data_IF_211696983681
#
_entry.id   IF_211696983681
#
_cell.length_a   1.000
_cell.length_b   1.000
_cell.length_c   1.000
_cell.angle_alpha   90.00
_cell.angle_beta   90.00
_cell.angle_gamma   90.00
#
_symmetry.space_group_name_H-M   'P 1'
#
loop_
_entity.id
_entity.type
_entity.pdbx_description
1 polymer ?
#
# COMPACT_ATOMS: atom_id res chain seq x y z
N UNK A 1 -17.06 56.33 -35.25
CA UNK A 1 -18.00 55.56 -35.17
C UNK A 1 -17.46 53.96 -35.61
N UNK A 2 -17.50 53.08 -34.53
CA UNK A 2 -16.57 51.52 -34.86
C UNK A 2 -15.23 51.52 -34.65
N UNK A 3 -14.72 50.76 -33.07
CA UNK A 3 -13.66 49.95 -33.00
C UNK A 3 -13.97 48.48 -33.72
N UNK A 4 -13.38 47.54 -32.89
CA UNK A 4 -11.93 46.98 -33.94
C UNK A 4 -11.97 45.10 -34.00
N UNK A 5 -11.63 44.86 -35.40
CA UNK A 5 -11.05 43.35 -35.58
C UNK A 5 -9.82 43.17 -35.72
N UNK A 6 -9.19 42.62 -34.77
CA UNK A 6 -7.88 42.28 -34.95
C UNK A 6 -7.51 41.23 -33.57
N UNK A 7 -8.14 41.34 -32.33
CA UNK A 7 -7.17 40.32 -31.16
C UNK A 7 -7.69 39.43 -31.11
N UNK A 8 -8.77 38.61 -31.93
CA UNK A 8 -9.53 37.11 -32.05
C UNK A 8 -8.77 35.84 -32.35
N UNK A 9 -7.69 35.99 -33.05
CA UNK A 9 -7.61 34.90 -33.59
C UNK A 9 -5.84 34.40 -32.97
N UNK A 10 -5.67 35.24 -32.24
CA UNK A 10 -4.20 34.84 -31.65
C UNK A 10 -4.66 34.04 -29.83
N UNK A 11 -5.46 33.98 -29.43
CA UNK A 11 -5.92 33.04 -28.72
C UNK A 11 -6.20 32.63 -28.50
N UNK A 12 -6.60 31.15 -30.11
CA UNK A 12 -6.64 30.47 -30.32
C UNK A 12 -5.26 29.33 -30.58
N UNK A 13 -4.19 29.34 -30.75
CA UNK A 13 -3.19 29.10 -30.38
C UNK A 13 -2.13 28.97 -29.96
N UNK A 14 -2.64 29.16 -28.24
CA UNK A 14 -1.51 29.54 -27.27
C UNK A 14 -2.45 28.12 -26.56
N UNK A 15 -3.72 28.17 -26.31
CA UNK A 15 -4.40 27.23 -25.75
C UNK A 15 -3.68 25.39 -26.08
N UNK A 16 -3.36 25.45 -27.76
CA UNK A 16 -3.16 24.15 -27.66
C UNK A 16 -1.95 23.61 -27.60
N UNK A 17 -0.76 24.49 -26.77
CA UNK A 17 0.39 23.84 -26.55
C UNK A 17 0.46 23.17 -24.94
N UNK A 18 -0.36 23.32 -24.28
CA UNK A 18 -0.55 23.12 -22.81
C UNK A 18 -1.22 21.21 -22.80
N UNK A 19 -1.69 20.47 -23.59
CA UNK A 19 -2.47 19.38 -23.76
C UNK A 19 -1.45 18.13 -24.22
N UNK A 20 -0.21 17.85 -24.63
CA UNK A 20 0.24 17.05 -24.86
C UNK A 20 1.29 16.55 -24.26
N UNK A 21 1.38 16.81 -22.88
CA UNK A 21 2.53 15.76 -22.31
C UNK A 21 2.04 14.76 -21.41
N UNK A 22 0.78 14.09 -22.35
CA UNK A 22 0.74 12.36 -21.76
C UNK A 22 1.97 11.61 -22.29
N UNK A 23 3.02 11.95 -21.49
CA UNK A 23 4.04 10.96 -21.40
C UNK A 23 3.42 9.85 -21.15
N UNK A 24 2.90 8.83 -21.83
CA UNK A 24 2.43 7.99 -21.90
C UNK A 24 3.43 6.98 -21.20
N UNK A 25 3.12 6.35 -20.10
CA UNK A 25 4.07 5.71 -18.94
C UNK A 25 4.55 4.78 -19.76
N UNK A 26 6.08 4.22 -19.79
CA UNK A 26 6.23 3.22 -19.93
C UNK A 26 6.31 2.11 -19.01
N UNK A 27 5.59 1.33 -20.21
CA UNK A 27 5.21 -0.41 -19.32
C UNK A 27 6.08 -0.90 -18.21
N UNK A 28 5.87 -1.22 -16.97
CA UNK A 28 7.22 -1.67 -16.52
C UNK A 28 7.64 -3.06 -16.94
N UNK A 29 9.44 -2.75 -16.77
CA UNK A 29 9.90 -4.06 -17.45
C UNK A 29 9.87 -5.22 -16.75
N UNK A 30 9.77 -5.21 -15.44
CA UNK A 30 9.67 -6.36 -15.00
C UNK A 30 8.71 -6.20 -13.65
N UNK A 31 9.12 -7.69 -12.87
CA UNK A 31 8.32 -7.84 -11.75
C UNK A 31 8.78 -6.99 -10.45
N UNK A 32 9.95 -6.87 -10.81
CA UNK A 32 10.96 -6.12 -9.79
C UNK A 32 11.05 -4.54 -9.92
N UNK A 33 10.69 -4.44 -10.89
CA UNK A 33 10.50 -2.87 -10.99
C UNK A 33 9.13 -2.49 -10.55
N UNK A 34 7.87 -3.24 -10.70
CA UNK A 34 6.81 -3.01 -10.12
C UNK A 34 6.97 -3.09 -8.68
N UNK A 35 7.74 -4.21 -8.19
CA UNK A 35 7.48 -4.16 -6.96
C UNK A 35 8.46 -2.89 -6.27
N UNK A 36 9.75 -2.36 -6.79
CA UNK A 36 9.84 -1.26 -5.83
C UNK A 36 9.46 -0.47 -6.17
N UNK A 37 8.32 0.02 -7.02
CA UNK A 37 7.54 1.45 -7.82
C UNK A 37 6.58 0.99 -6.70
N UNK A 38 6.01 -0.02 -6.15
CA UNK A 38 4.79 0.19 -5.34
C UNK A 38 5.60 0.18 -4.18
N UNK A 39 6.97 -0.15 -3.42
CA UNK A 39 6.89 0.09 -2.01
C UNK A 39 7.29 1.59 -1.99
N UNK A 40 7.85 2.77 -3.16
CA UNK A 40 8.52 3.65 -2.88
C UNK A 40 7.32 5.05 -3.61
N UNK A 41 6.12 4.53 -4.13
CA UNK A 41 5.36 4.56 -4.59
C UNK A 41 5.32 6.43 -3.92
N UNK A 42 4.81 6.25 -2.98
CA UNK A 42 4.32 7.69 -2.00
C UNK A 42 5.66 8.89 -1.85
N UNK A 43 6.90 8.32 -2.42
CA UNK A 43 7.82 9.41 -2.64
C UNK A 43 7.53 10.24 -4.44
N UNK A 44 6.95 9.91 -4.75
CA UNK A 44 6.71 10.52 -6.29
C UNK A 44 5.87 9.74 -6.98
N UNK A 45 4.27 9.98 -6.38
CA UNK A 45 3.18 10.03 -6.95
C UNK A 45 2.96 9.90 -8.28
N UNK A 46 2.34 8.34 -8.76
CA UNK A 46 2.28 8.43 -10.16
C UNK A 46 0.78 7.31 -11.26
N UNK A 47 -0.06 8.59 -10.21
CA UNK A 47 -1.51 7.75 -10.55
C UNK A 47 -1.94 7.11 -12.17
N UNK A 48 -1.34 7.68 -13.02
CA UNK A 48 -1.65 7.43 -14.08
C UNK A 48 -0.94 6.50 -14.42
N UNK A 49 -0.07 5.84 -13.69
CA UNK A 49 0.38 4.33 -14.23
C UNK A 49 -0.22 3.46 -13.81
N UNK A 50 -1.56 3.53 -13.11
CA UNK A 50 -2.08 2.38 -12.52
C UNK A 50 -2.78 1.49 -13.49
N UNK A 51 -3.27 1.67 -14.50
CA UNK A 51 -3.67 0.75 -16.04
C UNK A 51 -2.22 -0.05 -15.75
N UNK A 52 -0.94 0.30 -16.39
CA UNK A 52 -0.09 -0.92 -16.55
C UNK A 52 0.56 -1.21 -15.78
N UNK A 53 0.50 -0.60 -14.36
CA UNK A 53 0.73 -1.75 -12.94
C UNK A 53 -0.16 -2.69 -12.83
N UNK A 54 -1.42 -2.64 -12.96
CA UNK A 54 -2.47 -3.87 -12.87
C UNK A 54 -2.45 -4.54 -13.83
N UNK A 55 -1.88 -4.32 -15.18
CA UNK A 55 -1.32 -5.11 -16.41
C UNK A 55 -0.24 -5.96 -15.68
N UNK A 56 0.68 -5.73 -15.24
CA UNK A 56 2.49 -6.28 -14.72
C UNK A 56 1.29 -6.98 -13.83
N UNK A 57 0.76 -6.65 -13.20
CA UNK A 57 0.29 -7.27 -12.10
C UNK A 57 -0.39 -8.79 -12.06
N UNK A 58 -0.99 -8.73 -12.57
CA UNK A 58 -1.81 -10.10 -13.03
C UNK A 58 -1.58 -10.76 -14.30
N UNK A 59 -0.33 -10.22 -15.18
CA UNK A 59 0.36 -11.31 -16.22
C UNK A 59 1.05 -12.17 -15.46
N UNK A 60 1.32 -12.10 -14.26
CA UNK A 60 1.47 -13.39 -13.42
C UNK A 60 0.64 -14.28 -12.63
N UNK A 61 0.21 -15.27 -13.23
CA UNK A 61 -0.61 -15.97 -12.50
C UNK A 61 -0.20 -16.91 -11.18
N UNK A 62 0.75 -16.54 -10.53
CA UNK A 62 1.11 -17.44 -9.60
C UNK A 62 0.90 -16.33 -8.21
N UNK A 63 0.73 -14.71 -8.50
CA UNK A 63 0.41 -13.63 -7.74
C UNK A 63 -1.07 -14.14 -6.99
N UNK A 64 -2.14 -14.65 -8.43
CA UNK A 64 -3.17 -14.61 -8.06
C UNK A 64 -3.53 -16.08 -7.42
N UNK A 65 -3.27 -17.19 -7.08
CA UNK A 65 -3.15 -18.18 -6.65
C UNK A 65 -3.41 -18.24 -4.76
N UNK A 66 -3.38 -17.81 -4.83
CA UNK A 66 -3.11 -17.49 -3.04
C UNK A 66 -4.28 -16.35 -2.45
N UNK A 67 -5.65 -15.97 -2.61
CA UNK A 67 -6.96 -15.36 -2.64
C UNK A 67 -6.69 -14.04 -1.59
N UNK A 68 -6.30 -14.78 -0.46
CA UNK A 68 -5.95 -14.48 0.40
C UNK A 68 -4.54 -13.24 1.16
N UNK A 69 -4.09 -13.74 0.11
CA UNK A 69 -2.89 -12.82 0.39
C UNK A 69 -3.09 -11.17 -0.67
N UNK A 70 -3.94 -11.46 -1.40
CA UNK A 70 -4.66 -10.41 -2.47
C UNK A 70 -4.94 -8.88 -1.85
N UNK A 71 -4.78 -8.86 -0.45
CA UNK A 71 -6.00 -7.55 -0.23
C UNK A 71 -4.92 -6.78 0.20
N UNK A 72 -3.37 -6.67 0.75
CA UNK A 72 -2.68 -5.78 0.23
C UNK A 72 -2.33 -5.23 -0.65
N UNK A 73 -2.20 -6.02 -1.94
CA UNK A 73 -1.86 -4.99 -2.84
C UNK A 73 -3.22 -4.54 -3.99
N UNK A 74 -4.63 -5.37 -3.37
CA UNK A 74 -5.75 -4.76 -3.99
C UNK A 74 -5.90 -3.26 -3.04
N UNK A 75 -5.06 -3.33 -1.83
CA UNK A 75 -5.66 -1.92 -0.94
C UNK A 75 -4.80 -0.50 -1.62
N UNK A 76 -3.57 -1.51 -1.89
CA UNK A 76 -2.73 -0.09 -2.56
C UNK A 76 -2.86 -0.18 -3.27
N UNK A 77 -3.41 -0.53 -4.91
CA UNK A 77 -3.94 -0.33 -6.03
C UNK A 77 -5.49 0.47 -6.24
N UNK A 78 -6.55 -0.10 -4.71
CA UNK A 78 -7.22 0.43 -4.47
C UNK A 78 -7.56 2.45 -4.43
N UNK A 79 -6.61 2.18 -3.22
CA UNK A 79 -5.63 3.68 -3.02
C UNK A 79 -5.69 5.07 -3.78
N UNK A 80 -4.84 4.30 -5.13
CA UNK A 80 -4.45 4.71 -6.17
C UNK A 80 -5.94 5.30 -7.14
N UNK A 81 -6.64 3.94 -7.24
CA UNK A 81 -7.80 4.20 -7.85
C UNK A 81 -8.45 5.20 -7.36
N UNK A 82 -8.84 5.43 -6.36
CA UNK A 82 -9.84 6.40 -5.78
C UNK A 82 -8.84 8.04 -5.89
N UNK A 83 -7.76 7.93 -5.53
CA UNK A 83 -6.77 9.12 -5.62
C UNK A 83 -6.87 10.16 -7.05
N UNK A 84 -6.86 9.21 -7.97
CA UNK A 84 -7.44 10.29 -9.58
C UNK A 84 -8.50 9.55 -10.09
N UNK A 85 -9.14 10.39 -10.59
CA UNK A 85 -10.64 10.26 -11.59
C UNK A 85 -9.77 9.04 -13.06
N UNK A 86 -8.73 9.63 -13.23
CA UNK A 86 -8.21 9.10 -14.68
C UNK A 86 -7.67 7.85 -14.08
N UNK A 87 -6.85 7.31 -13.23
CA UNK A 87 -6.44 6.02 -12.99
C UNK A 87 -7.34 5.08 -12.63
N UNK A 88 -8.89 5.91 -12.11
CA UNK A 88 -9.78 4.82 -11.64
C UNK A 88 -10.48 4.20 -13.20
N UNK A 89 -10.28 5.44 -14.14
CA UNK A 89 -10.94 5.09 -15.64
C UNK A 89 -9.84 4.34 -16.08
N UNK A 90 -8.55 4.12 -16.23
CA UNK A 90 -8.02 3.39 -16.31
C UNK A 90 -8.03 1.89 -15.93
N UNK A 91 -8.41 1.79 -14.68
CA UNK A 91 -8.81 0.08 -13.88
C UNK A 91 -9.84 -0.07 -14.53
N UNK A 92 -10.86 0.88 -14.74
CA UNK A 92 -12.00 0.31 -15.27
C UNK A 92 -12.04 -0.27 -16.60
N UNK A 93 -11.38 0.52 -17.91
CA UNK A 93 -11.16 0.02 -19.10
C UNK A 93 -10.78 -1.33 -18.79
N UNK A 94 -9.41 -1.29 -17.72
CA UNK A 94 -8.82 -2.74 -18.16
C UNK A 94 -9.65 -3.75 -17.15
N UNK A 95 -10.82 -3.72 -16.56
CA UNK A 95 -11.80 -4.36 -15.80
C UNK A 95 -12.50 -4.80 -16.92
N UNK A 96 -13.20 -4.16 -17.92
CA UNK A 96 -13.96 -3.97 -19.03
C UNK A 96 -13.33 -4.88 -20.13
N UNK A 97 -11.95 -4.82 -20.42
CA UNK A 97 -11.00 -5.81 -21.52
C UNK A 97 -10.58 -6.99 -20.83
N UNK A 98 -10.76 -7.28 -19.70
CA UNK A 98 -10.51 -8.78 -19.37
C UNK A 98 -11.42 -9.72 -19.15
N UNK A 99 -11.19 -11.18 -19.68
CA UNK A 99 -11.91 -12.15 -19.71
C UNK A 99 -12.50 -12.34 -18.24
N UNK A 100 -13.52 -13.26 -18.06
CA UNK A 100 -13.81 -13.68 -17.27
C UNK A 100 -12.62 -14.56 -16.03
N UNK A 101 -12.48 -14.14 -15.00
CA UNK A 101 -11.22 -15.58 -14.98
C UNK A 101 -10.45 -14.39 -13.06
N UNK A 102 -9.45 -15.45 -12.69
CA UNK A 102 -8.54 -14.44 -11.46
C UNK A 102 -8.18 -13.28 -11.42
N UNK A 103 -7.42 -12.95 -12.87
CA UNK A 103 -7.17 -11.24 -13.07
C UNK A 103 -8.69 -10.42 -13.20
N UNK A 104 -9.74 -10.77 -13.52
CA UNK A 104 -10.61 -9.70 -13.32
C UNK A 104 -11.53 -9.91 -12.42
N UNK A 105 -10.96 -10.63 -11.13
CA UNK A 105 -11.70 -10.89 -10.17
C UNK A 105 -11.16 -10.21 -9.05
N UNK A 106 -9.47 -10.40 -9.42
CA UNK A 106 -8.71 -9.06 -8.81
C UNK A 106 -8.58 -7.56 -9.14
N UNK A 107 -9.01 -7.14 -9.95
CA UNK A 107 -9.47 -5.82 -10.64
C UNK A 107 -10.71 -5.34 -10.05
N UNK A 108 -11.47 -6.64 -9.99
CA UNK A 108 -13.04 -6.03 -9.25
C UNK A 108 -12.64 -5.61 -8.02
N UNK A 109 -11.57 -6.70 -7.34
CA UNK A 109 -11.06 -6.35 -5.78
C UNK A 109 -10.72 -4.97 -5.62
N UNK A 110 -9.96 -4.64 -6.42
CA UNK A 110 -9.27 -3.00 -6.48
C UNK A 110 -10.69 -1.67 -6.45
N UNK A 111 -11.37 -2.14 -7.54
CA UNK A 111 -12.83 -0.99 -7.68
C UNK A 111 -13.79 -0.98 -7.23
N UNK A 112 -13.63 -2.37 -6.06
CA UNK A 112 -14.41 -1.85 -4.50
C UNK A 112 -13.97 -1.58 -3.22
N UNK A 113 -12.44 -1.33 -3.37
CA UNK A 113 -12.21 -0.85 -1.89
C UNK A 113 -12.56 0.43 -2.03
N UNK A 114 -12.34 1.10 -0.61
CA UNK A 114 -12.92 2.30 -0.47
C UNK A 114 -11.45 3.69 -0.47
N UNK A 115 -10.30 2.45 -0.35
CA UNK A 115 -9.09 3.92 -0.35
C UNK A 115 -8.89 4.12 1.10
N UNK A 116 -9.39 3.89 2.06
CA UNK A 116 -9.03 3.84 3.43
C UNK A 116 -8.58 2.77 4.20
N UNK A 117 -7.96 2.95 5.25
CA UNK A 117 -8.05 1.72 6.26
C UNK A 117 -9.71 2.20 7.42
N UNK A 118 -10.29 0.74 7.30
CA UNK A 118 -11.69 0.38 7.47
C UNK A 118 -11.23 0.33 9.19
N UNK A 119 -10.06 -0.01 9.85
CA UNK A 119 -9.64 -0.29 11.21
C UNK A 119 -8.37 0.25 11.71
N UNK A 120 -8.62 0.85 12.99
CA UNK A 120 -7.30 1.64 13.35
C UNK A 120 -6.48 0.63 14.71
N UNK A 121 -6.98 -1.05 14.37
CA UNK A 121 -5.84 -1.80 15.13
C UNK A 121 -5.36 -3.16 14.23
N UNK A 122 -4.74 -3.80 13.82
CA UNK A 122 -4.46 -4.61 13.12
C UNK A 122 -4.62 -6.20 14.03
N UNK A 123 -5.45 -7.11 13.36
CA UNK A 123 -6.19 -8.08 14.17
C UNK A 123 -5.38 -9.53 13.86
N UNK A 124 -4.62 -9.26 12.39
CA UNK A 124 -3.48 -10.44 11.83
C UNK A 124 -2.48 -9.91 11.05
N UNK A 125 -1.75 -11.01 10.60
CA UNK A 125 -0.38 -10.55 9.95
C UNK A 125 -0.78 -10.00 8.32
N UNK A 126 -2.25 -10.15 8.16
CA UNK A 126 -2.68 -9.71 6.65
C UNK A 126 -2.96 -8.06 7.15
N UNK A 127 -3.39 -7.89 7.83
CA UNK A 127 -4.23 -6.44 8.69
C UNK A 127 -2.51 -5.28 8.38
N UNK A 128 -1.07 -6.64 9.05
CA UNK A 128 -0.14 -5.21 8.81
C UNK A 128 0.13 -5.16 7.34
N UNK A 129 -0.22 -6.13 6.87
CA UNK A 129 0.66 -5.64 5.11
C UNK A 129 -0.66 -4.90 4.44
N UNK A 130 -1.61 -5.43 4.98
CA UNK A 130 -2.73 -4.14 4.27
C UNK A 130 -2.44 -2.48 4.78
N UNK A 131 -1.78 -2.70 5.93
CA UNK A 131 -1.38 -0.75 6.76
C UNK A 131 0.07 -0.75 5.81
N UNK A 132 0.79 -1.62 5.04
CA UNK A 132 1.77 -0.96 4.84
C UNK A 132 2.03 -0.31 3.27
N UNK A 133 0.56 -1.48 3.15
CA UNK A 133 0.19 -1.36 1.09
C UNK A 133 -0.43 0.19 1.89
N UNK A 134 -1.27 0.65 2.30
CA UNK A 134 -1.61 2.59 2.36
C UNK A 134 -0.44 3.02 3.17
N UNK A 135 0.56 2.75 3.92
CA UNK A 135 1.53 3.78 3.57
C UNK A 135 2.21 4.06 2.42
N UNK A 136 2.57 2.91 1.47
CA UNK A 136 2.99 2.67 0.81
C UNK A 136 2.20 3.98 -1.01
N UNK A 137 1.45 3.59 -0.24
CA UNK A 137 0.42 4.57 -1.51
C UNK A 137 0.29 5.80 -1.60
N UNK A 138 -0.03 5.94 0.49
CA UNK A 138 -0.13 7.84 0.40
C UNK A 138 0.85 8.14 1.05
N UNK A 139 1.85 7.80 1.76
CA UNK A 139 2.81 7.71 2.71
C UNK A 139 2.13 8.17 4.42
N UNK A 140 1.33 8.07 4.49
CA UNK A 140 -0.02 8.06 6.03
C UNK A 140 0.90 7.62 7.26
N UNK A 141 1.45 7.67 7.75
CA UNK A 141 2.18 7.75 9.20
C UNK A 141 1.58 6.97 10.51
N UNK A 142 0.05 7.37 9.95
CA UNK A 142 -0.98 6.37 10.87
C UNK A 142 -0.43 4.95 10.99
N UNK A 143 -0.17 4.18 9.53
CA UNK A 143 0.23 2.89 9.25
C UNK A 143 1.45 2.67 10.42
N UNK A 144 1.90 3.18 11.15
CA UNK A 144 3.41 3.54 12.26
C UNK A 144 2.78 3.15 13.11
N UNK A 145 2.03 3.84 13.27
CA UNK A 145 1.18 3.71 14.55
C UNK A 145 0.10 2.73 15.04
N UNK A 146 -0.28 1.93 13.99
CA UNK A 146 -0.88 0.44 14.32
C UNK A 146 -0.19 -0.44 13.90
N UNK A 147 1.33 -0.72 13.45
CA UNK A 147 2.01 -1.37 13.40
C UNK A 147 2.35 -1.35 15.10
N UNK A 148 3.09 -0.40 15.42
CA UNK A 148 3.51 -0.49 16.50
C UNK A 148 2.54 -0.30 17.91
N UNK A 149 1.39 -0.47 17.37
CA UNK A 149 0.46 -0.94 18.58
C UNK A 149 0.01 -2.25 18.43
N UNK A 150 0.34 -3.25 17.71
CA UNK A 150 0.21 -4.60 17.04
C UNK A 150 1.66 -5.57 18.43
N UNK A 151 2.75 -4.15 18.34
CA UNK A 151 4.05 -4.84 19.36
C UNK A 151 3.49 -5.23 20.53
N UNK A 152 2.41 -4.76 21.00
CA UNK A 152 1.53 -5.19 22.29
C UNK A 152 0.48 -6.12 22.23
N UNK A 153 0.15 -6.76 21.30
CA UNK A 153 -1.08 -7.74 20.34
C UNK A 153 -0.45 -9.14 21.56
N UNK A 154 -1.98 -9.18 22.52
CA UNK A 154 -2.33 -9.92 23.44
C UNK A 154 -2.40 -11.84 22.79
N UNK A 155 -2.67 -12.42 23.45
CA UNK A 155 -3.23 -13.64 22.91
C UNK A 155 -4.70 -13.57 23.16
N UNK A 156 -5.60 -13.09 23.94
CA UNK A 156 -6.86 -12.65 23.81
C UNK A 156 -7.37 -12.10 22.49
N UNK A 157 -5.99 -11.68 21.75
CA UNK A 157 -6.88 -10.45 20.32
C UNK A 157 -6.43 -11.85 19.29
N UNK A 158 -6.53 -13.50 19.76
CA UNK A 158 -5.92 -13.95 18.32
C UNK A 158 -7.33 -14.88 18.19
N UNK A 159 -8.15 -14.47 16.85
CA UNK A 159 -9.36 -15.29 16.34
C UNK A 159 -8.83 -16.13 15.51
N UNK A 160 -8.12 -17.23 15.89
CA UNK A 160 -7.71 -18.65 15.00
C UNK A 160 -8.59 -18.86 14.07
N UNK A 161 -10.07 -18.42 14.05
CA UNK A 161 -11.41 -18.53 13.24
C UNK A 161 -10.94 -17.84 11.35
N UNK A 162 -10.29 -16.77 11.55
CA UNK A 162 -9.66 -16.13 10.31
C UNK A 162 -9.28 -16.82 9.27
N UNK A 163 -9.11 -17.04 8.33
CA UNK A 163 -8.30 -17.41 7.04
C UNK A 163 -7.03 -17.69 7.23
N UNK A 164 -6.34 -15.87 7.55
CA UNK A 164 -4.90 -15.90 7.33
C UNK A 164 -3.71 -17.15 8.71
N UNK A 165 -4.98 -17.12 9.34
CA UNK A 165 -4.10 -18.28 10.45
C UNK A 165 -4.16 -19.41 9.95
N UNK A 166 -4.83 -19.70 9.68
CA UNK A 166 -4.99 -21.48 9.06
C UNK A 166 -4.02 -21.52 8.14
N UNK A 167 -4.02 -20.51 7.05
CA UNK A 167 -3.26 -20.60 5.86
C UNK A 167 -1.69 -20.80 6.61
N UNK A 168 -1.36 -20.17 7.44
CA UNK A 168 0.03 -19.75 7.96
C UNK A 168 -0.04 -21.17 9.42
N UNK A 169 -0.88 -22.06 9.52
CA UNK A 169 -0.53 -22.96 9.91
C UNK A 169 -0.41 -22.90 11.83
N UNK A 170 -1.07 -21.74 12.00
CA UNK A 170 -0.65 -21.29 13.53
C UNK A 170 -2.20 -22.28 14.24
N UNK A 171 -1.74 -22.81 15.65
CA UNK A 171 -2.39 -23.86 16.32
C UNK A 171 -3.51 -23.52 17.57
N UNK A 172 -2.53 -22.35 18.18
CA UNK A 172 -3.21 -21.78 19.30
C UNK A 172 -2.45 -20.17 19.32
N UNK A 173 -3.50 -19.60 20.82
CA UNK A 173 -3.16 -18.38 20.82
C UNK A 173 -2.21 -17.56 20.92
N UNK A 174 -1.33 -18.56 22.05
CA UNK A 174 0.26 -18.25 22.13
C UNK A 174 0.77 -17.83 20.80
N UNK A 175 1.47 -18.48 19.99
CA UNK A 175 1.46 -18.77 18.93
C UNK A 175 1.31 -17.75 18.31
N UNK A 176 0.00 -17.77 18.04
CA UNK A 176 -0.69 -16.52 17.43
C UNK A 176 -0.10 -15.13 17.63
N UNK A 177 0.10 -14.66 18.69
CA UNK A 177 0.28 -13.54 19.49
C UNK A 177 1.91 -13.39 19.63
N UNK A 178 2.11 -13.93 19.34
CA UNK A 178 4.11 -14.35 19.60
C UNK A 178 4.06 -13.93 17.98
N UNK A 179 3.72 -14.24 17.05
CA UNK A 179 3.56 -14.02 15.31
C UNK A 179 3.55 -12.71 15.01
N UNK A 180 2.32 -12.39 15.51
CA UNK A 180 1.98 -11.40 15.16
C UNK A 180 2.74 -9.83 15.76
N UNK A 181 3.08 -10.23 17.27
CA UNK A 181 4.10 -9.34 17.58
C UNK A 181 5.52 -9.22 16.87
N UNK A 182 5.63 -10.69 15.97
CA UNK A 182 7.37 -10.74 15.54
C UNK A 182 7.05 -10.16 14.09
N UNK A 183 6.13 -10.45 13.10
CA UNK A 183 5.50 -9.79 12.00
C UNK A 183 5.89 -8.23 12.19
N UNK A 184 5.20 -7.54 13.07
CA UNK A 184 4.71 -6.11 13.62
C UNK A 184 6.68 -5.40 13.42
N UNK A 185 7.16 -6.22 15.03
CA UNK A 185 8.71 -5.70 14.85
C UNK A 185 9.82 -5.71 13.73
N UNK A 186 9.54 -7.36 12.81
CA UNK A 186 10.41 -7.36 11.46
C UNK A 186 9.83 -6.23 11.06
N UNK A 187 8.40 -5.86 10.50
CA UNK A 187 8.24 -4.97 9.51
C UNK A 187 8.26 -3.83 9.57
N UNK A 188 8.29 -3.19 10.92
CA UNK A 188 9.05 -1.74 11.46
C UNK A 188 10.48 -1.73 11.12
N UNK A 189 11.09 -2.66 11.51
CA UNK A 189 12.71 -2.48 11.16
C UNK A 189 13.24 -3.01 9.68
N UNK A 190 12.47 -3.08 8.21
CA UNK A 190 12.52 -3.27 7.67
C UNK A 190 12.23 -2.11 6.91
N UNK A 191 11.14 -1.84 6.98
CA UNK A 191 10.15 -0.39 6.91
C UNK A 191 11.05 0.93 7.25
N UNK A 192 11.88 0.74 8.48
CA UNK A 192 12.66 2.29 9.26
C UNK A 192 13.97 2.07 8.77
N UNK A 193 14.67 1.06 7.92
CA UNK A 193 15.69 0.66 6.90
C UNK A 193 15.28 1.40 4.90
N UNK A 194 14.21 1.25 4.81
CA UNK A 194 14.04 1.85 3.44
C UNK A 194 13.44 2.82 3.43
N UNK A 195 12.17 3.54 4.19
CA UNK A 195 11.65 5.36 4.54
C UNK A 195 12.58 6.02 5.66
N UNK A 196 13.08 7.08 5.40
CA UNK A 196 13.65 7.75 6.50
C UNK A 196 12.46 8.01 7.08
N UNK A 197 11.04 8.46 6.39
CA UNK A 197 9.72 9.23 7.37
C UNK A 197 9.26 8.33 8.29
N UNK A 198 9.31 6.57 8.17
CA UNK A 198 9.24 5.63 9.01
C UNK A 198 10.24 5.44 10.24
N UNK A 199 11.19 5.80 9.96
CA UNK A 199 12.61 6.02 10.62
C UNK A 199 12.60 7.51 11.67
N UNK A 200 12.10 8.32 11.15
CA UNK A 200 11.74 9.42 11.92
C UNK A 200 10.72 8.92 13.19
N UNK A 201 9.94 8.80 12.38
CA UNK A 201 8.47 8.53 12.95
C UNK A 201 8.95 7.29 14.63
N UNK A 202 9.20 6.59 13.85
CA UNK A 202 9.91 5.47 15.37
C UNK A 202 11.09 6.40 16.48
N UNK A 203 11.85 7.08 15.80
CA UNK A 203 12.41 7.64 16.54
C UNK A 203 12.09 8.65 17.27
N UNK A 204 10.56 9.49 17.18
CA UNK A 204 9.78 10.49 17.90
C UNK A 204 9.20 9.16 18.65
N UNK A 205 8.46 8.16 18.63
CA UNK A 205 7.79 6.90 19.22
C UNK A 205 8.87 6.56 20.45
N UNK A 206 10.17 6.48 20.08
CA UNK A 206 11.23 5.73 21.32
C UNK A 206 11.37 6.49 22.18
N UNK A 207 11.15 8.11 22.10
CA UNK A 207 11.53 9.29 22.92
C UNK A 207 10.71 9.68 23.62
N UNK A 208 8.94 9.32 23.27
CA UNK A 208 8.09 9.02 23.75
C UNK A 208 7.48 7.90 24.69
N UNK A 209 8.38 7.14 24.77
CA UNK A 209 8.30 5.88 25.45
C UNK A 209 7.85 6.04 26.57
N UNK A 210 6.89 5.44 27.44
CA UNK A 210 6.30 5.49 28.53
C UNK A 210 7.12 4.44 29.61
N UNK A 211 7.58 3.78 29.20
CA UNK A 211 7.89 2.13 30.05
C UNK A 211 9.32 2.04 29.96
N UNK A 212 10.44 1.39 30.01
CA UNK A 212 11.45 1.00 29.66
C UNK A 212 11.44 -0.74 28.64
N UNK A 213 10.46 -1.16 28.82
CA UNK A 213 10.26 -2.46 27.90
C UNK A 213 10.02 -1.82 26.44
N UNK A 214 9.04 -1.09 26.39
CA UNK A 214 8.61 -0.57 25.28
C UNK A 214 10.06 0.24 24.81
N UNK A 215 10.57 1.26 25.74
CA UNK A 215 12.17 1.73 25.40
C UNK A 215 13.12 0.52 24.61
N UNK A 216 12.91 -0.58 25.16
CA UNK A 216 14.18 -1.74 24.68
C UNK A 216 13.76 -1.81 23.55
N UNK A 217 12.64 -2.33 23.09
CA UNK A 217 11.41 -3.36 22.05
C UNK A 217 11.62 -1.86 20.99
N UNK A 218 11.17 -0.85 21.35
CA UNK A 218 12.22 0.08 19.99
C UNK A 218 13.16 0.64 19.55
N UNK A 219 13.99 0.50 20.45
CA UNK A 219 15.43 0.57 20.10
C UNK A 219 16.11 -0.88 19.33
N UNK A 220 15.58 -1.65 19.69
CA UNK A 220 15.68 -2.95 19.35
C UNK A 220 15.37 -3.28 17.41
N UNK A 221 13.94 -2.84 17.60
CA UNK A 221 13.77 -2.33 15.88
C UNK A 221 14.91 -1.41 15.54
N UNK A 222 15.08 -0.23 16.08
CA UNK A 222 15.39 0.51 15.33
C UNK A 222 17.47 0.33 14.70
N UNK A 223 17.83 -0.45 16.17
CA UNK A 223 19.01 -1.43 15.43
C UNK A 223 18.88 -2.26 14.70
N UNK A 224 18.07 -2.51 14.32
CA UNK A 224 17.95 -4.18 13.62
C UNK A 224 18.12 -5.37 14.52
N UNK A 225 18.54 -5.54 16.08
CA UNK A 225 18.03 -6.43 16.58
C UNK A 225 16.76 -6.98 17.06
N UNK A 226 15.94 -7.30 16.06
CA UNK A 226 14.65 -8.28 16.26
C UNK A 226 14.72 -8.75 16.95
N UNK A 227 14.75 -9.23 18.95
CA UNK A 227 14.90 -10.83 19.54
C UNK A 227 13.48 -11.15 19.43
N UNK A 228 13.24 -12.07 18.93
CA UNK A 228 12.32 -13.14 18.62
C UNK A 228 11.88 -13.81 19.98
N UNK A 229 12.46 -13.83 20.84
CA UNK A 229 12.44 -14.95 22.46
C UNK A 229 10.70 -14.73 22.99
#
# INVERSE_FOLDING_TARGET
MQLPFGAARLRHLLVLAFALAFAAASAFDSADELSRWMSLYYQAPEPQRLGEALRQFVAEPARLVQPERLDAPAQFFGVLARSSPSAREAAVAFDQSLPAGPPKQFVQRVLRQSGKLEFTRARDPNDIDIVWAQFAATGDLDAVRIVVAALDFSEQEVDLSRPIWKAIKVKDRPEGARLMRSAAAWSLAKHAQMHPRVNEQLQKNLAGAKTEAQRAQLRGILDGRISLK
#
